data_IF_613374131776
#
_entry.id   IF_613374131776
#
_cell.length_a   1.000
_cell.length_b   1.000
_cell.length_c   1.000
_cell.angle_alpha   90.00
_cell.angle_beta   90.00
_cell.angle_gamma   90.00
#
_symmetry.space_group_name_H-M   'P 1'
#
loop_
_entity.id
_entity.type
_entity.pdbx_description
1 polymer ?
#
# COMPACT_ATOMS: atom_id res chain seq x y z
N UNK A 1 -19.28 7.44 -13.00
CA UNK A 1 -18.89 6.87 -12.04
C UNK A 1 -18.82 7.09 -10.70
N UNK A 2 -19.54 6.67 -10.08
CA UNK A 2 -19.19 7.15 -8.80
C UNK A 2 -17.46 6.37 -8.17
N UNK A 3 -17.49 6.60 -7.06
CA UNK A 3 -16.03 6.33 -6.21
C UNK A 3 -16.67 4.55 -5.44
N UNK A 4 -17.46 4.66 -4.85
CA UNK A 4 -17.81 3.21 -4.73
C UNK A 4 -18.20 2.26 -5.45
N UNK A 5 -18.81 2.67 -6.91
CA UNK A 5 -18.60 1.68 -7.74
C UNK A 5 -17.24 1.12 -8.69
N UNK A 6 -16.35 1.67 -8.52
CA UNK A 6 -14.67 1.90 -8.77
C UNK A 6 -14.36 1.00 -8.17
N UNK A 7 -14.64 1.11 -6.44
CA UNK A 7 -13.96 0.25 -5.19
C UNK A 7 -14.82 -0.94 -5.50
N UNK A 8 -15.50 -1.23 -5.90
CA UNK A 8 -16.56 -2.46 -5.85
C UNK A 8 -16.08 -3.23 -7.00
N UNK A 9 -15.79 -2.64 -8.07
CA UNK A 9 -15.05 -3.29 -9.46
C UNK A 9 -13.61 -3.91 -9.00
N UNK A 10 -12.98 -3.01 -8.46
CA UNK A 10 -11.31 -2.86 -8.00
C UNK A 10 -11.56 -4.43 -7.06
N UNK A 11 -12.57 -4.63 -6.24
CA UNK A 11 -12.57 -5.61 -4.85
C UNK A 11 -12.73 -7.12 -5.59
N UNK A 12 -13.90 -6.75 -7.21
CA UNK A 12 -13.93 -8.17 -7.59
C UNK A 12 -12.95 -8.51 -8.55
N UNK A 13 -11.91 -7.73 -8.68
CA UNK A 13 -10.87 -7.77 -9.33
C UNK A 13 -9.80 -8.74 -8.33
N UNK A 14 -9.54 -7.59 -7.34
CA UNK A 14 -8.64 -8.55 -6.29
C UNK A 14 -9.11 -10.24 -6.11
N UNK A 15 -10.55 -10.11 -5.96
CA UNK A 15 -10.86 -11.42 -5.19
C UNK A 15 -10.65 -12.41 -6.44
N UNK A 16 -10.73 -12.16 -8.09
CA UNK A 16 -10.20 -12.99 -8.97
C UNK A 16 -8.88 -12.97 -8.71
N UNK A 17 -7.73 -12.12 -9.53
CA UNK A 17 -6.44 -12.31 -8.35
C UNK A 17 -6.14 -13.31 -7.62
N UNK A 18 -6.55 -13.08 -6.20
CA UNK A 18 -6.62 -14.35 -5.02
C UNK A 18 -6.87 -15.48 -5.33
N UNK A 19 -8.43 -15.50 -6.03
CA UNK A 19 -8.48 -16.94 -6.23
C UNK A 19 -7.54 -17.83 -7.21
N UNK A 20 -6.33 -17.28 -8.36
CA UNK A 20 -5.38 -17.48 -9.23
C UNK A 20 -4.75 -17.81 -7.83
N UNK A 21 -3.63 -16.79 -7.32
CA UNK A 21 -2.82 -17.02 -5.89
C UNK A 21 -2.96 -18.17 -4.95
N UNK A 22 -4.33 -18.38 -4.71
CA UNK A 22 -4.40 -19.36 -3.71
C UNK A 22 -5.38 -20.66 -4.49
N UNK A 23 -5.40 -20.76 -6.07
CA UNK A 23 -6.28 -22.12 -5.88
C UNK A 23 -5.58 -22.31 -7.16
N UNK A 24 -4.47 -23.54 -6.91
CA UNK A 24 -3.53 -24.42 -8.31
C UNK A 24 -4.52 -24.55 -9.52
N UNK A 25 -3.73 -24.20 -10.55
CA UNK A 25 -4.36 -25.27 -11.39
C UNK A 25 -5.33 -24.08 -12.59
N UNK A 26 -5.54 -22.97 -11.99
CA UNK A 26 -6.22 -21.81 -12.51
C UNK A 26 -4.92 -20.96 -13.64
N UNK A 27 -5.63 -20.40 -14.66
CA UNK A 27 -5.22 -19.89 -15.71
C UNK A 27 -4.47 -18.57 -15.46
N UNK A 28 -2.94 -18.01 -16.19
CA UNK A 28 -1.81 -17.20 -15.89
C UNK A 28 -3.20 -15.45 -16.30
N UNK A 29 -3.58 -15.65 -16.81
CA UNK A 29 -4.58 -14.27 -17.42
C UNK A 29 -5.35 -13.68 -16.32
N UNK A 30 -6.36 -14.75 -15.18
CA UNK A 30 -6.90 -14.27 -14.26
C UNK A 30 -5.85 -13.33 -13.29
N UNK A 31 -4.57 -13.30 -13.43
CA UNK A 31 -3.38 -12.60 -12.72
C UNK A 31 -3.47 -11.46 -13.90
N UNK A 32 -3.38 -11.65 -14.47
CA UNK A 32 -3.19 -9.86 -15.72
C UNK A 32 -4.46 -9.29 -15.46
N UNK A 33 -5.89 -9.72 -15.38
CA UNK A 33 -6.88 -8.80 -14.90
C UNK A 33 -6.88 -8.21 -13.51
N UNK A 34 -6.58 -9.39 -12.73
CA UNK A 34 -6.25 -8.98 -11.25
C UNK A 34 -5.64 -8.43 -10.99
N UNK A 35 -4.40 -7.80 -11.40
CA UNK A 35 -3.55 -6.55 -11.21
C UNK A 35 -3.86 -5.28 -11.58
N UNK A 36 -5.03 -5.25 -12.48
CA UNK A 36 -5.71 -4.14 -12.40
C UNK A 36 -6.22 -3.22 -11.09
N UNK A 37 -6.47 -4.83 -10.00
CA UNK A 37 -7.40 -4.05 -8.84
C UNK A 37 -6.31 -2.77 -8.19
N UNK A 38 -5.50 -3.15 -7.69
CA UNK A 38 -4.26 -2.03 -7.34
C UNK A 38 -4.20 -0.90 -8.11
N UNK A 39 -4.03 -0.32 -9.07
CA UNK A 39 -3.75 0.94 -9.12
C UNK A 39 -5.44 2.11 -9.58
N UNK A 40 -6.46 1.02 -9.33
CA UNK A 40 -7.96 1.39 -8.99
C UNK A 40 -8.07 1.52 -7.71
N UNK A 41 -7.44 0.82 -6.53
CA UNK A 41 -7.45 1.09 -5.26
C UNK A 41 -6.56 2.38 -4.78
N UNK A 42 -5.53 2.51 -5.67
CA UNK A 42 -4.60 3.72 -5.59
C UNK A 42 -5.33 4.89 -5.73
N UNK A 43 -6.06 4.91 -7.22
CA UNK A 43 -7.17 6.35 -7.34
C UNK A 43 -8.09 6.37 -6.61
N UNK A 44 -8.63 5.42 -6.09
CA UNK A 44 -9.80 5.80 -4.97
C UNK A 44 -9.42 6.55 -3.60
N UNK A 45 -8.28 5.90 -3.31
CA UNK A 45 -7.56 6.17 -2.18
C UNK A 45 -7.15 7.90 -2.32
N UNK A 46 -6.42 7.94 -3.54
CA UNK A 46 -5.82 9.63 -3.74
C UNK A 46 -6.75 10.49 -3.80
N UNK A 47 -7.98 10.25 -4.46
CA UNK A 47 -9.41 11.08 -4.33
C UNK A 47 -10.11 11.06 -2.95
N UNK A 48 -10.02 10.15 -2.51
CA UNK A 48 -10.11 10.22 -0.99
C UNK A 48 -9.78 10.84 -0.34
N UNK A 49 -8.51 11.07 -0.49
CA UNK A 49 -7.22 11.66 0.62
C UNK A 49 -7.81 13.37 0.28
N UNK A 50 -7.76 13.33 -1.37
CA UNK A 50 -8.04 14.98 -1.44
C UNK A 50 -9.17 15.55 -0.78
N UNK A 51 -10.30 14.83 -0.80
CA UNK A 51 -11.86 15.04 -0.53
C UNK A 51 -11.90 14.96 0.89
N UNK A 52 -11.13 14.72 1.86
CA UNK A 52 -11.09 13.84 3.02
C UNK A 52 -10.52 15.99 3.99
N UNK A 53 -11.64 16.35 4.60
CA UNK A 53 -11.37 17.10 5.31
C UNK A 53 -10.33 17.26 6.52
N UNK A 54 -10.48 15.79 7.29
CA UNK A 54 -9.21 15.94 8.38
C UNK A 54 -8.56 14.52 7.98
N UNK A 55 -7.09 14.97 7.26
CA UNK A 55 -6.11 13.95 7.19
C UNK A 55 -5.87 12.91 7.76
N UNK A 56 -5.53 13.78 9.30
CA UNK A 56 -4.50 12.99 10.32
C UNK A 56 -5.31 11.92 10.66
N UNK A 57 -7.19 12.03 11.14
CA UNK A 57 -8.23 10.99 11.38
C UNK A 57 -8.22 9.67 9.97
N UNK A 58 -8.33 10.63 8.73
CA UNK A 58 -8.20 9.35 7.85
C UNK A 58 -6.56 8.77 7.69
N UNK A 59 -5.37 9.22 8.00
CA UNK A 59 -4.39 8.37 8.08
C UNK A 59 -4.42 7.20 8.76
N UNK A 60 -5.00 7.68 10.30
CA UNK A 60 -5.17 6.92 11.85
C UNK A 60 -5.96 5.76 11.24
N UNK A 61 -6.92 5.59 10.69
CA UNK A 61 -7.87 4.89 10.16
C UNK A 61 -6.81 3.68 9.43
N UNK A 62 -6.25 4.59 8.04
CA UNK A 62 -5.80 3.34 7.62
C UNK A 62 -4.45 2.73 8.08
N UNK A 63 -4.06 2.99 8.86
CA UNK A 63 -2.66 2.42 9.89
C UNK A 63 -3.49 1.66 10.85
N UNK A 64 -4.86 2.00 11.54
CA UNK A 64 -5.18 0.76 12.26
C UNK A 64 -5.51 -0.18 11.38
N UNK A 65 -6.57 0.01 10.05
CA UNK A 65 -6.47 -1.27 9.08
C UNK A 65 -5.55 -2.21 9.24
N UNK A 66 -4.25 -1.40 8.59
CA UNK A 66 -3.13 -1.83 8.55
C UNK A 66 -2.27 -2.79 9.09
N UNK A 67 -2.18 -2.42 10.53
CA UNK A 67 -2.02 -2.69 11.48
C UNK A 67 -2.83 -4.46 11.78
N UNK A 68 -3.92 -4.26 12.03
CA UNK A 68 -5.08 -5.37 11.63
C UNK A 68 -5.08 -6.65 10.86
N UNK A 69 -4.79 -6.40 9.93
CA UNK A 69 -4.37 -6.85 8.76
C UNK A 69 -3.55 -7.93 9.33
N UNK A 70 -2.42 -6.76 9.37
CA UNK A 70 -1.01 -7.54 9.46
C UNK A 70 -0.80 -8.71 11.10
N UNK A 71 -1.56 -8.03 12.09
CA UNK A 71 -2.32 -9.40 13.06
C UNK A 71 -3.27 -10.34 12.51
N UNK A 72 -3.82 -10.04 11.76
CA UNK A 72 -4.79 -11.28 11.00
C UNK A 72 -4.25 -12.45 10.23
N UNK A 73 -3.24 -11.66 9.30
CA UNK A 73 -2.02 -12.64 8.10
C UNK A 73 -0.89 -13.56 9.65
N UNK A 74 -0.56 -12.75 10.57
CA UNK A 74 0.49 -13.56 11.34
C UNK A 74 -0.84 -14.56 11.86
N UNK A 75 -1.71 -14.23 12.51
CA UNK A 75 -2.69 -15.49 12.89
C UNK A 75 -3.20 -16.28 11.95
N UNK A 76 -3.07 -16.50 10.42
CA UNK A 76 -3.81 -17.26 9.50
C UNK A 76 -2.37 -17.87 9.34
N UNK A 77 -1.14 -17.05 9.12
CA UNK A 77 0.30 -18.12 8.28
C UNK A 77 0.68 -19.16 9.32
N UNK A 78 0.22 -19.23 11.06
CA UNK A 78 1.11 -19.66 12.46
C UNK A 78 0.18 -20.57 12.60
N UNK A 79 -1.67 -20.40 12.27
CA UNK A 79 -2.76 -21.45 11.94
C UNK A 79 -2.45 -22.34 11.11
N UNK A 80 -2.42 -22.04 9.73
CA UNK A 80 -2.51 -22.82 8.88
C UNK A 80 -1.10 -23.60 8.57
N UNK A 81 -1.65 -24.98 8.70
CA UNK A 81 -0.01 -25.60 8.43
C UNK A 81 -0.31 -25.66 6.95
N UNK A 82 0.81 -25.66 5.96
CA UNK A 82 1.70 -25.67 4.47
C UNK A 82 0.65 -25.32 3.69
N UNK A 83 0.01 -23.40 3.80
CA UNK A 83 -0.49 -22.95 2.84
C UNK A 83 0.14 -23.06 1.21
N UNK A 84 -0.69 -23.04 0.53
CA UNK A 84 -0.44 -22.47 -1.08
C UNK A 84 0.61 -21.79 -1.33
N UNK A 85 0.32 -20.70 -0.90
CA UNK A 85 0.95 -19.80 -0.77
C UNK A 85 0.80 -18.58 0.92
N UNK A 86 1.80 -18.19 1.23
CA UNK A 86 1.80 -17.12 2.37
C UNK A 86 0.82 -16.35 2.52
N UNK A 87 0.32 -16.01 3.53
CA UNK A 87 -0.87 -14.74 3.13
C UNK A 87 -0.05 -13.56 3.49
N UNK A 88 0.30 -12.49 2.71
CA UNK A 88 0.41 -11.29 2.90
C UNK A 88 0.41 -10.11 2.70
N UNK A 89 -1.11 -10.17 1.88
CA UNK A 89 -1.77 -9.26 1.08
C UNK A 89 -2.19 -8.63 2.06
N UNK A 90 -1.35 -6.71 2.32
CA UNK A 90 -1.98 -5.72 3.36
C UNK A 90 -1.34 -4.42 2.42
N UNK A 91 -2.31 -4.46 1.40
CA UNK A 91 -2.43 -3.05 0.64
C UNK A 91 -2.56 -1.62 1.39
N UNK A 92 -3.58 -1.87 2.35
CA UNK A 92 -3.57 -0.40 3.52
C UNK A 92 -2.16 0.32 4.02
N UNK A 93 -1.32 -0.65 4.26
CA UNK A 93 0.01 -0.02 4.82
C UNK A 93 1.22 0.95 3.68
N UNK A 94 0.84 0.62 2.01
CA UNK A 94 0.96 0.94 0.76
C UNK A 94 0.37 2.02 0.84
N UNK A 95 -1.07 1.90 1.13
CA UNK A 95 -2.25 3.50 0.96
C UNK A 95 -1.49 4.39 2.55
N UNK A 96 -0.72 4.00 3.53
CA UNK A 96 -0.55 4.59 4.65
C UNK A 96 0.34 5.14 4.38
N UNK A 97 1.93 4.93 3.77
CA UNK A 97 2.87 5.73 3.09
C UNK A 97 2.64 6.88 2.00
N UNK A 98 1.66 6.33 0.86
CA UNK A 98 1.54 7.40 -0.26
C UNK A 98 0.48 8.56 0.89
N UNK A 99 -0.13 8.19 1.65
CA UNK A 99 -0.82 9.31 1.98
C UNK A 99 0.15 10.50 3.19
N UNK A 100 1.05 9.56 3.68
CA UNK A 100 2.38 10.20 4.59
C UNK A 100 3.06 11.29 3.64
N UNK A 101 3.59 10.25 2.49
CA UNK A 101 4.59 11.38 1.89
C UNK A 101 3.64 12.88 1.24
N UNK A 102 2.50 12.30 0.81
CA UNK A 102 1.87 13.28 -0.21
C UNK A 102 1.46 14.12 1.11
N UNK A 103 0.67 13.86 2.07
CA UNK A 103 0.72 14.61 3.27
C UNK A 103 2.16 15.97 3.67
N UNK A 104 3.16 15.42 4.00
CA UNK A 104 4.69 15.93 4.04
C UNK A 104 4.83 16.94 3.13
N UNK A 105 4.22 16.49 1.77
CA UNK A 105 5.13 17.40 0.47
C UNK A 105 3.95 18.56 0.41
N UNK A 106 2.94 18.33 0.65
CA UNK A 106 2.01 19.54 0.56
C UNK A 106 2.16 20.59 2.04
N UNK A 107 2.55 20.10 3.04
CA UNK A 107 2.92 20.80 4.29
C UNK A 107 4.01 21.58 3.83
N UNK A 108 5.15 20.92 3.24
CA UNK A 108 6.49 21.54 2.85
C UNK A 108 6.73 22.47 1.60
N UNK A 109 5.28 22.51 0.69
CA UNK A 109 4.59 23.90 0.13
C UNK A 109 4.59 24.92 0.59
N UNK A 110 4.07 25.05 1.86
CA UNK A 110 3.45 25.77 2.25
C UNK A 110 4.39 26.33 3.95
N UNK A 111 5.58 25.68 4.58
CA UNK A 111 6.16 25.49 5.28
C UNK A 111 7.90 25.05 4.72
N UNK A 112 8.57 25.81 4.30
CA UNK A 112 9.77 24.17 3.63
C UNK A 112 10.81 24.16 4.48
N UNK A 113 10.95 25.06 5.22
CA UNK A 113 12.14 24.42 6.42
C UNK A 113 11.60 23.32 7.20
N UNK A 114 10.54 23.24 7.89
CA UNK A 114 9.88 22.49 8.96
C UNK A 114 9.01 20.86 7.83
N UNK A 115 9.07 21.45 6.55
CA UNK A 115 8.68 20.17 5.49
C UNK A 115 9.88 19.13 5.34
N UNK A 116 11.07 19.93 5.03
CA UNK A 116 12.33 19.30 4.71
C UNK A 116 12.21 18.67 5.79
N UNK A 117 12.51 18.84 7.35
CA UNK A 117 13.29 18.85 8.41
C UNK A 117 12.13 17.56 8.77
N UNK A 118 10.83 17.38 8.22
CA UNK A 118 9.84 15.99 8.44
C UNK A 118 10.47 15.15 7.36
N UNK A 119 10.34 15.41 5.88
CA UNK A 119 10.98 14.59 5.14
C UNK A 119 12.39 13.66 5.65
N UNK A 120 13.47 14.34 6.45
CA UNK A 120 14.73 13.82 6.53
C UNK A 120 14.07 13.01 7.66
N UNK A 121 13.72 13.36 8.77
CA UNK A 121 12.96 12.50 9.50
C UNK A 121 11.96 11.46 9.21
N UNK A 122 11.50 11.19 8.14
CA UNK A 122 10.57 10.11 7.63
C UNK A 122 11.67 9.53 6.82
N UNK A 123 12.66 9.51 6.13
CA UNK A 123 13.91 9.16 5.53
C UNK A 123 14.71 8.43 6.27
N UNK A 124 14.61 9.14 7.38
CA UNK A 124 15.37 8.40 8.72
C UNK A 124 14.67 6.99 9.18
N UNK A 125 13.37 7.06 9.62
CA UNK A 125 12.69 6.26 9.99
C UNK A 125 12.47 5.04 9.05
N UNK A 126 12.46 5.52 7.93
CA UNK A 126 12.25 4.28 6.56
C UNK A 126 13.36 3.77 7.03
N UNK A 127 14.53 4.06 7.09
CA UNK A 127 16.08 3.15 7.35
C UNK A 127 16.36 2.36 8.37
N UNK A 128 15.32 2.90 9.99
CA UNK A 128 15.17 2.39 11.17
C UNK A 128 14.38 1.12 10.93
N UNK A 129 12.94 1.87 10.02
CA UNK A 129 12.23 0.77 10.17
C UNK A 129 12.55 -0.33 9.74
N UNK A 130 13.55 -0.58 8.16
CA UNK A 130 14.01 -1.83 7.90
C UNK A 130 15.13 -2.47 8.46
N UNK A 131 15.72 -2.00 9.18
CA UNK A 131 16.50 -2.47 10.56
C UNK A 131 15.37 -3.61 11.38
N UNK A 132 14.79 -2.63 11.64
CA UNK A 132 14.05 -3.40 12.39
C UNK A 132 13.47 -4.07 11.95
N UNK A 133 12.52 -4.43 10.72
CA UNK A 133 11.76 -5.71 9.89
C UNK A 133 12.85 -6.49 9.90
N UNK A 134 13.87 -6.35 9.58
CA UNK A 134 15.26 -7.13 9.34
C UNK A 134 15.66 -8.10 10.51
N UNK A 135 15.78 -7.23 12.12
CA UNK A 135 15.80 -8.12 12.89
C UNK A 135 14.95 -9.06 13.30
N UNK A 136 13.68 -8.37 13.30
CA UNK A 136 12.61 -8.61 13.92
C UNK A 136 11.97 -10.55 13.10
N UNK A 137 12.43 -10.38 11.54
CA UNK A 137 12.33 -11.60 10.74
C UNK A 137 13.74 -12.53 10.95
N UNK A 138 14.85 -12.21 11.89
CA UNK A 138 15.92 -12.96 12.58
C UNK A 138 15.51 -13.65 13.88
N UNK A 139 15.05 -12.65 15.11
CA UNK A 139 15.00 -13.09 16.29
C UNK A 139 13.18 -13.55 16.36
N UNK A 140 12.63 -13.16 15.62
CA UNK A 140 11.59 -13.78 16.22
C UNK A 140 10.84 -14.61 14.85
N UNK A 141 10.98 -16.07 14.73
CA UNK A 141 10.45 -17.57 14.36
C UNK A 141 9.16 -18.07 14.09
N UNK A 142 7.91 -16.34 13.82
CA UNK A 142 7.27 -16.83 13.27
C UNK A 142 7.06 -16.21 11.91
N UNK A 143 5.77 -17.36 11.35
CA UNK A 143 5.59 -16.84 9.60
C UNK A 143 4.66 -15.34 9.87
N UNK A 144 5.51 -14.52 8.76
CA UNK A 144 4.83 -13.37 8.29
C UNK A 144 5.08 -12.49 9.32
N UNK A 145 6.09 -12.19 10.32
CA UNK A 145 6.71 -11.63 11.52
C UNK A 145 6.89 -10.30 10.68
N UNK A 146 7.49 -10.74 9.64
CA UNK A 146 7.87 -9.18 8.73
C UNK A 146 6.82 -8.02 8.38
N UNK A 147 6.12 -8.72 8.08
CA UNK A 147 4.46 -8.04 7.32
C UNK A 147 3.78 -7.26 8.82
N UNK A 148 4.66 -7.91 10.12
CA UNK A 148 3.98 -7.68 11.43
C UNK A 148 4.57 -6.25 11.69
N UNK A 149 5.98 -6.29 11.46
CA UNK A 149 7.02 -5.53 11.61
C UNK A 149 6.46 -4.31 10.66
N UNK A 150 6.28 -4.51 9.63
CA UNK A 150 6.51 -3.82 8.40
C UNK A 150 4.98 -2.97 8.95
N UNK A 151 3.76 -3.27 8.66
CA UNK A 151 2.63 -2.51 9.15
C UNK A 151 2.88 -2.05 10.69
N UNK A 152 3.07 -2.13 11.31
CA UNK A 152 4.16 -1.47 13.04
C UNK A 152 4.69 -0.32 12.76
N UNK A 153 5.65 -0.27 12.10
CA UNK A 153 6.44 0.32 11.08
C UNK A 153 6.43 0.43 9.97
N UNK A 154 5.65 1.17 9.59
CA UNK A 154 5.43 1.39 7.83
C UNK A 154 6.68 1.96 7.19
N UNK A 155 6.92 0.90 6.16
CA UNK A 155 8.15 0.32 5.43
C UNK A 155 7.86 0.17 4.12
N UNK A 156 8.68 1.17 3.40
CA UNK A 156 8.34 1.54 2.06
C UNK A 156 8.64 0.17 1.25
N UNK A 157 10.15 -0.60 1.28
CA UNK A 157 10.54 -1.69 0.77
C UNK A 157 9.61 -2.82 1.12
N UNK A 158 9.16 -3.38 2.25
CA UNK A 158 8.20 -4.01 2.52
C UNK A 158 6.62 -4.34 3.01
N UNK A 159 6.37 -3.14 1.77
CA UNK A 159 4.87 -3.10 1.81
C UNK A 159 4.76 -3.89 0.95
N UNK A 160 3.15 -4.17 0.60
CA UNK A 160 2.70 -4.89 -0.61
C UNK A 160 2.93 -3.88 -1.83
N UNK A 161 3.33 -4.43 -2.98
CA UNK A 161 3.52 -3.77 -4.01
C UNK A 161 5.14 -2.89 -3.96
N UNK A 162 5.94 -2.86 -3.01
CA UNK A 162 7.17 -2.46 -2.49
C UNK A 162 6.77 -0.71 -3.05
N UNK A 163 8.16 -0.11 -3.27
CA UNK A 163 8.07 1.01 -3.07
C UNK A 163 7.70 1.88 -4.20
N UNK A 164 7.44 1.02 -5.83
CA UNK A 164 7.19 1.35 -7.03
C UNK A 164 5.65 1.78 -7.08
N UNK A 165 4.95 0.69 -6.05
CA UNK A 165 2.97 1.13 -6.23
C UNK A 165 2.89 2.63 -5.16
N UNK A 166 3.86 2.51 -4.00
CA UNK A 166 3.89 4.02 -3.47
C UNK A 166 3.65 5.18 -4.44
N UNK A 167 4.89 4.99 -4.95
CA UNK A 167 5.67 6.04 -6.21
C UNK A 167 4.48 6.04 -7.32
N UNK A 168 3.91 4.79 -7.98
CA UNK A 168 2.42 5.18 -8.69
C UNK A 168 1.49 6.16 -7.89
N UNK A 169 1.52 5.51 -6.73
CA UNK A 169 0.22 6.40 -5.88
C UNK A 169 0.57 8.30 -5.96
N UNK A 170 1.98 8.19 -4.92
CA UNK A 170 2.33 9.47 -5.18
C UNK A 170 2.11 10.23 -6.54
N UNK A 171 2.41 9.37 -7.64
CA UNK A 171 2.96 10.26 -8.97
C UNK A 171 0.89 10.66 -9.69
N UNK A 172 0.43 9.81 -9.67
CA UNK A 172 -1.25 9.89 -9.40
C UNK A 172 -1.60 10.86 -8.66
N UNK A 173 -1.51 11.28 -7.34
CA UNK A 173 -1.84 12.31 -6.30
C UNK A 173 -1.66 13.32 -7.00
N UNK A 174 -0.35 13.80 -7.41
CA UNK A 174 -0.02 14.92 -8.52
C UNK A 174 -0.30 15.26 -9.73
N UNK A 175 -0.94 14.25 -10.51
CA UNK A 175 -1.48 14.40 -11.63
C UNK A 175 -2.87 14.03 -12.42
N UNK A 176 -4.08 13.61 -10.99
CA UNK A 176 -5.18 13.12 -10.89
C UNK A 176 -6.01 14.83 -11.19
N UNK A 177 -5.34 15.77 -11.56
CA UNK A 177 -6.28 16.93 -11.95
C UNK A 177 -6.96 16.52 -13.42
N UNK A 178 -6.31 16.27 -14.38
CA UNK A 178 -6.67 15.66 -15.74
C UNK A 178 -7.15 14.26 -15.95
N UNK A 179 -7.49 13.32 -16.76
CA UNK A 179 -7.79 12.00 -16.28
C UNK A 179 -6.44 11.60 -18.09
N UNK A 180 -6.22 12.42 -18.74
CA UNK A 180 -4.35 12.41 -19.77
C UNK A 180 -3.95 12.17 -18.52
N UNK A 181 -3.37 13.38 -17.90
CA UNK A 181 -2.39 13.03 -16.80
C UNK A 181 -2.16 12.04 -15.85
N UNK A 182 -4.07 11.68 -15.33
CA UNK A 182 -3.85 10.01 -14.55
C UNK A 182 -3.48 9.01 -15.83
N UNK A 183 -4.11 8.78 -16.91
CA UNK A 183 -3.74 7.69 -17.72
C UNK A 183 -1.95 8.06 -18.20
N UNK A 184 -1.12 8.95 -18.14
CA UNK A 184 0.15 8.83 -18.34
C UNK A 184 1.14 8.21 -16.89
N UNK A 185 0.50 8.53 -15.80
CA UNK A 185 1.08 8.17 -14.95
C UNK A 185 0.56 6.85 -14.70
N UNK A 186 -0.22 5.95 -15.04
CA UNK A 186 -0.07 4.57 -15.20
C UNK A 186 1.02 4.25 -16.56
N UNK A 187 0.42 4.89 -17.76
CA UNK A 187 1.40 4.39 -18.72
C UNK A 187 3.31 4.46 -18.47
N UNK A 188 3.29 5.50 -17.40
CA UNK A 188 5.10 5.69 -17.22
C UNK A 188 4.99 4.33 -16.43
N UNK A 189 4.44 4.13 -15.27
CA UNK A 189 4.27 2.75 -14.30
C UNK A 189 4.38 1.65 -15.21
N UNK A 190 3.89 1.17 -16.23
CA UNK A 190 4.11 0.02 -17.07
C UNK A 190 5.14 0.01 -17.55
N UNK A 191 6.32 1.02 -17.79
CA UNK A 191 7.05 0.82 -18.24
C UNK A 191 8.56 0.76 -17.37
N UNK A 192 8.21 1.05 -16.35
CA UNK A 192 9.25 0.45 -15.30
C UNK A 192 9.27 -0.60 -14.44
#
# INVERSE_FOLDING_TARGET
MTSTTIKIIALILMLIDHIAEFIPGIPIWFHWIGRLSAPLFIYTMVWGLHYTHDRRKYLKRIYFFGSAMAVGDLILNNIIKNPYAPITNNIFVMFFLIGVIVSIKEYKKENPIEGKKMMRKFIIFQILSTIICILGMIFVPLRASIMLFSALLPNLIFCEGSFIFVFLGVLMYYFKDTKLNTIKSYGIFCII
#
